data_IF_682177096268
#
_entry.id   IF_682177096268
#
_cell.length_a   1.000
_cell.length_b   1.000
_cell.length_c   1.000
_cell.angle_alpha   90.00
_cell.angle_beta   90.00
_cell.angle_gamma   90.00
#
_symmetry.space_group_name_H-M   'P 1'
#
loop_
_entity.id
_entity.type
_entity.pdbx_description
1 polymer ?
#
# COMPACT_ATOMS: atom_id res chain seq x y z
N UNK A 1 9.47 -8.90 -20.59
CA UNK A 1 9.41 -8.74 -19.85
C UNK A 1 9.73 -7.61 -19.09
N UNK A 2 9.61 -7.10 -17.74
CA UNK A 2 10.28 -5.82 -17.49
C UNK A 2 9.83 -5.21 -18.15
N UNK A 3 10.48 -3.47 -18.48
CA UNK A 3 10.06 -2.59 -18.52
C UNK A 3 9.85 -2.28 -20.29
N UNK A 4 10.65 -3.95 -20.87
CA UNK A 4 10.27 -3.57 -22.38
C UNK A 4 8.75 -4.32 -22.49
N UNK A 5 8.34 -4.45 -21.77
CA UNK A 5 6.61 -5.64 -21.81
C UNK A 5 5.55 -4.60 -21.35
N UNK A 6 6.08 -3.06 -21.26
CA UNK A 6 4.71 -2.33 -20.25
C UNK A 6 4.42 -2.34 -19.61
N UNK A 7 5.14 -3.35 -18.37
CA UNK A 7 5.08 -3.24 -16.76
C UNK A 7 5.44 -1.81 -16.18
N UNK A 8 4.82 -1.49 -15.41
CA UNK A 8 5.14 -0.76 -14.74
C UNK A 8 6.96 -0.50 -14.31
N UNK A 9 7.85 0.54 -14.57
CA UNK A 9 9.14 0.73 -14.76
C UNK A 9 9.79 0.38 -13.41
N UNK A 10 9.74 -0.64 -12.71
CA UNK A 10 10.20 -0.82 -11.49
C UNK A 10 10.74 -2.08 -11.20
N UNK A 11 11.98 -2.31 -10.70
CA UNK A 11 13.24 -3.63 -10.50
C UNK A 11 12.04 -4.60 -10.10
N UNK A 12 11.14 -4.40 -8.86
CA UNK A 12 10.27 -5.24 -7.96
C UNK A 12 9.30 -5.69 -9.02
N UNK A 13 8.82 -4.55 -10.42
CA UNK A 13 7.44 -5.55 -11.37
C UNK A 13 8.48 -6.35 -12.21
N UNK A 14 9.60 -6.10 -12.27
CA UNK A 14 10.20 -7.13 -13.35
C UNK A 14 10.68 -8.41 -12.61
N UNK A 15 11.42 -8.11 -11.42
CA UNK A 15 11.64 -9.10 -10.61
C UNK A 15 10.06 -10.66 -10.79
N UNK A 16 9.19 -9.70 -10.21
CA UNK A 16 7.72 -10.58 -10.24
C UNK A 16 7.61 -11.16 -11.72
N UNK A 17 7.59 -10.22 -12.79
CA UNK A 17 7.21 -10.48 -14.33
C UNK A 17 8.53 -11.85 -14.62
N UNK A 18 9.27 -12.10 -13.97
CA UNK A 18 10.44 -13.17 -13.68
C UNK A 18 9.91 -14.21 -13.53
N UNK A 19 9.54 -14.33 -11.77
CA UNK A 19 8.49 -15.28 -11.44
C UNK A 19 8.23 -15.98 -11.86
N UNK A 20 6.52 -15.72 -13.30
CA UNK A 20 5.94 -16.18 -13.34
C UNK A 20 5.97 -16.18 -14.66
N UNK A 21 7.26 -15.60 -15.04
CA UNK A 21 7.79 -16.70 -16.25
C UNK A 21 8.14 -17.97 -16.13
N UNK A 22 9.17 -18.21 -15.13
CA UNK A 22 9.68 -19.46 -14.23
C UNK A 22 8.56 -19.81 -14.10
N UNK A 23 7.51 -19.57 -13.35
CA UNK A 23 6.89 -20.69 -13.19
C UNK A 23 5.85 -21.42 -14.22
N UNK A 24 5.79 -20.41 -15.24
CA UNK A 24 5.18 -20.67 -16.33
C UNK A 24 5.79 -22.08 -17.10
N UNK A 25 7.40 -21.38 -17.38
CA UNK A 25 7.97 -22.67 -18.35
C UNK A 25 8.94 -23.68 -17.34
N UNK A 26 8.21 -23.81 -15.53
CA UNK A 26 8.62 -25.44 -15.03
C UNK A 26 7.68 -26.09 -14.93
N UNK A 27 6.19 -25.84 -15.33
CA UNK A 27 4.83 -26.36 -15.43
C UNK A 27 4.13 -26.35 -13.86
N UNK A 28 4.41 -24.96 -13.48
CA UNK A 28 3.13 -24.71 -12.58
C UNK A 28 1.91 -24.02 -13.03
N UNK A 29 1.08 -24.87 -11.98
CA UNK A 29 -0.57 -25.18 -12.62
C UNK A 29 -0.95 -24.03 -13.07
N UNK A 30 -1.98 -23.92 -14.32
CA UNK A 30 -2.77 -23.00 -14.49
C UNK A 30 -3.21 -21.81 -13.88
N UNK A 31 -4.11 -22.47 -13.12
CA UNK A 31 -4.79 -21.72 -11.91
C UNK A 31 -4.46 -21.34 -10.52
N UNK A 32 -2.85 -21.39 -10.46
CA UNK A 32 -2.36 -20.71 -9.50
C UNK A 32 -1.80 -19.22 -9.88
N UNK A 33 -2.29 -18.32 -8.60
CA UNK A 33 -2.45 -16.61 -9.15
C UNK A 33 -1.08 -15.91 -9.42
N UNK A 34 -0.25 -17.16 -8.62
CA UNK A 34 1.40 -17.03 -9.33
C UNK A 34 1.83 -16.81 -10.32
N UNK A 35 1.20 -17.40 -11.24
CA UNK A 35 1.59 -17.75 -12.92
C UNK A 35 0.94 -16.88 -13.49
N UNK A 36 0.39 -15.58 -13.08
CA UNK A 36 -0.71 -14.25 -13.79
C UNK A 36 0.38 -12.72 -13.29
N UNK A 37 -0.13 -11.78 -14.43
CA UNK A 37 -0.03 -10.66 -13.78
C UNK A 37 -1.36 -10.13 -13.58
N UNK A 38 -2.43 -10.58 -13.65
CA UNK A 38 -3.94 -10.31 -13.57
C UNK A 38 -4.43 -9.70 -12.17
N UNK A 39 -4.06 -8.66 -11.80
CA UNK A 39 -4.82 -8.48 -10.42
C UNK A 39 -3.77 -7.83 -9.19
N UNK A 40 -2.13 -8.33 -10.00
CA UNK A 40 -1.24 -7.55 -9.45
C UNK A 40 -1.46 -6.17 -9.27
N UNK A 41 -1.18 -5.88 -8.09
CA UNK A 41 -1.22 -4.32 -7.38
C UNK A 41 0.52 -3.98 -7.38
N UNK A 42 1.21 -2.88 -7.77
CA UNK A 42 2.46 -2.69 -7.84
C UNK A 42 3.22 -1.31 -7.06
N UNK A 43 3.26 -1.43 -5.77
CA UNK A 43 3.59 -0.45 -4.92
C UNK A 43 4.72 0.49 -5.38
N UNK A 44 5.18 1.51 -5.02
CA UNK A 44 6.28 2.40 -5.24
C UNK A 44 6.52 2.98 -4.32
N UNK A 45 8.22 3.21 -3.76
CA UNK A 45 8.79 4.43 -3.24
C UNK A 45 9.41 5.66 -3.99
N UNK A 46 9.77 6.58 -3.54
CA UNK A 46 10.68 7.77 -3.70
C UNK A 46 11.03 8.12 -2.53
N UNK A 47 12.49 7.47 -2.45
CA UNK A 47 13.48 7.58 -1.26
C UNK A 47 14.55 9.19 -1.47
N UNK A 48 13.50 9.97 -1.49
CA UNK A 48 13.15 11.64 -1.18
C UNK A 48 13.37 11.96 0.30
N UNK A 49 13.28 13.04 0.93
CA UNK A 49 13.30 13.60 2.45
C UNK A 49 12.35 14.80 2.57
N UNK A 50 11.10 14.13 3.26
CA UNK A 50 10.51 12.73 3.49
C UNK A 50 10.59 11.88 2.15
N UNK A 51 10.36 10.47 2.73
CA UNK A 51 9.97 9.17 1.88
C UNK A 51 8.40 9.57 1.27
N UNK A 52 7.73 9.26 0.50
CA UNK A 52 6.88 8.89 -0.48
C UNK A 52 6.49 7.36 -0.36
N UNK A 53 5.90 6.78 -0.13
CA UNK A 53 5.09 5.46 -0.68
C UNK A 53 3.81 5.35 -1.18
N UNK A 54 3.61 4.81 -2.37
CA UNK A 54 2.30 4.66 -2.69
C UNK A 54 1.93 3.37 -3.39
N UNK A 55 0.39 2.50 -3.15
CA UNK A 55 -0.06 1.44 -3.73
C UNK A 55 -1.55 1.99 -3.67
N UNK A 56 -1.99 1.02 -5.33
CA UNK A 56 -3.36 1.09 -5.79
C UNK A 56 -3.42 2.31 -5.63
N UNK A 57 -5.35 2.48 -5.76
CA UNK A 57 -5.90 3.77 -6.17
C UNK A 57 -5.80 4.96 -5.20
N UNK A 58 -5.83 6.07 -5.69
CA UNK A 58 -5.84 7.27 -5.18
C UNK A 58 -7.77 7.91 -5.43
N UNK A 59 -7.77 9.08 -4.68
CA UNK A 59 -9.27 9.56 -4.88
C UNK A 59 -9.67 9.62 -6.27
N UNK A 60 -8.81 10.13 -6.79
CA UNK A 60 -9.23 10.77 -8.95
C UNK A 60 -9.70 9.36 -9.19
N UNK A 61 -8.69 8.60 -9.34
CA UNK A 61 -9.04 7.25 -10.02
C UNK A 61 -9.71 6.41 -9.45
N UNK A 62 -10.08 6.55 -8.01
CA UNK A 62 -11.74 6.04 -7.50
C UNK A 62 -12.88 6.49 -8.31
N UNK A 63 -12.72 8.03 -8.01
CA UNK A 63 -14.31 8.62 -8.64
C UNK A 63 -14.10 8.31 -10.11
N UNK A 64 -12.85 8.13 -11.06
CA UNK A 64 -13.10 8.42 -12.26
C UNK A 64 -13.39 6.73 -12.68
N UNK A 65 -13.62 5.84 -11.42
CA UNK A 65 -14.25 4.34 -12.06
C UNK A 65 -15.33 4.33 -11.55
N UNK A 66 -16.16 4.83 -10.61
CA UNK A 66 -17.83 5.09 -10.06
C UNK A 66 -17.98 4.37 -8.45
N UNK A 67 -16.60 4.50 -7.96
CA UNK A 67 -16.55 4.02 -6.80
C UNK A 67 -16.62 4.94 -5.80
N UNK A 68 -17.63 4.38 -4.65
CA UNK A 68 -17.99 5.13 -3.78
C UNK A 68 -16.74 4.87 -2.25
N UNK A 69 -16.75 5.93 -1.81
CA UNK A 69 -14.98 5.81 -1.26
C UNK A 69 -15.38 6.54 0.47
N UNK A 70 -14.34 6.14 1.32
CA UNK A 70 -14.05 6.54 2.65
C UNK A 70 -12.99 7.14 1.91
N UNK A 71 -12.39 8.28 2.81
CA UNK A 71 -11.26 8.74 2.95
C UNK A 71 -10.28 9.01 4.28
N UNK A 72 -9.25 8.02 4.58
CA UNK A 72 -8.65 8.64 5.95
C UNK A 72 -7.63 9.45 5.45
N UNK A 73 -7.29 10.10 6.50
CA UNK A 73 -6.10 11.30 6.29
C UNK A 73 -5.82 11.86 7.56
N UNK A 74 -4.02 11.20 8.12
CA UNK A 74 -3.59 12.05 8.84
C UNK A 74 -2.29 12.81 8.57
N UNK A 75 -2.52 13.57 9.44
CA UNK A 75 -0.62 14.09 9.30
C UNK A 75 0.44 13.13 9.90
N UNK A 76 1.60 13.07 9.40
CA UNK A 76 2.42 11.92 10.04
C UNK A 76 3.24 12.11 11.48
N UNK A 77 3.03 13.78 11.59
CA UNK A 77 3.05 14.43 13.13
C UNK A 77 2.73 13.30 14.03
N UNK A 78 0.85 13.26 13.65
CA UNK A 78 0.15 12.48 14.62
C UNK A 78 0.39 11.18 15.13
N UNK A 79 1.42 10.23 14.25
CA UNK A 79 1.99 9.04 14.24
C UNK A 79 3.07 9.11 15.74
N UNK A 80 2.88 7.95 16.85
CA UNK A 80 3.54 8.04 17.67
C UNK A 80 5.28 7.63 17.38
N UNK A 81 5.78 7.17 16.66
CA UNK A 81 7.16 6.56 16.29
C UNK A 81 7.67 8.15 15.52
N UNK A 82 6.95 9.02 14.66
CA UNK A 82 7.53 9.97 14.30
C UNK A 82 7.86 10.89 15.33
N UNK A 83 7.16 11.12 16.21
CA UNK A 83 7.17 11.74 17.67
C UNK A 83 8.90 12.27 18.20
N UNK A 84 8.93 10.48 18.60
CA UNK A 84 10.02 9.37 19.18
C UNK A 84 11.43 9.50 17.89
N UNK A 85 11.41 10.14 16.84
CA UNK A 85 12.19 10.16 15.87
C UNK A 85 12.39 11.64 15.90
N UNK A 86 11.58 12.59 16.17
CA UNK A 86 11.49 14.04 16.35
C UNK A 86 11.21 14.84 14.81
N UNK A 87 10.74 13.81 14.34
CA UNK A 87 10.30 14.32 13.14
C UNK A 87 9.70 15.38 13.16
N UNK A 88 10.55 16.41 12.36
CA UNK A 88 9.52 17.88 12.01
C UNK A 88 9.57 18.60 10.78
N UNK A 89 9.18 17.05 9.69
CA UNK A 89 9.15 17.21 8.68
C UNK A 89 7.58 17.50 7.96
N UNK A 90 6.96 18.28 6.99
CA UNK A 90 5.86 18.12 6.30
C UNK A 90 5.67 16.93 5.78
N UNK A 91 4.49 16.09 6.12
CA UNK A 91 4.38 14.86 5.65
C UNK A 91 2.90 14.13 6.07
N UNK A 92 2.21 13.61 5.28
CA UNK A 92 0.78 12.83 5.66
C UNK A 92 0.51 11.44 5.29
N UNK A 93 -0.67 10.70 5.83
CA UNK A 93 -0.67 9.58 5.17
C UNK A 93 -2.02 9.75 4.80
N UNK A 94 -2.57 8.71 3.58
CA UNK A 94 -3.93 9.20 3.32
C UNK A 94 -3.69 7.50 2.36
N UNK A 95 -5.24 7.08 3.05
CA UNK A 95 -5.92 5.98 2.71
C UNK A 95 -7.58 6.00 1.72
N UNK A 96 -7.50 5.47 1.02
CA UNK A 96 -8.59 5.04 0.56
C UNK A 96 -9.41 3.94 0.68
N UNK A 97 -10.64 4.19 0.81
CA UNK A 97 -11.34 2.61 1.28
C UNK A 97 -12.45 2.81 0.44
N UNK A 98 -13.26 1.43 0.33
CA UNK A 98 -14.60 1.24 -0.61
C UNK A 98 -15.36 1.21 0.86
N UNK A 99 -16.15 2.20 0.31
CA UNK A 99 -17.47 2.77 1.42
C UNK A 99 -18.36 1.53 1.89
N UNK A 100 -18.45 0.54 0.77
CA UNK A 100 -19.59 -0.64 0.79
C UNK A 100 -18.78 -1.87 1.52
N UNK A 101 -17.89 -2.25 1.28
CA UNK A 101 -16.82 -3.73 1.57
C UNK A 101 -16.25 -3.19 2.59
N UNK A 102 -15.50 -1.94 2.88
CA UNK A 102 -14.75 -1.56 3.98
C UNK A 102 -12.72 -1.83 3.34
N UNK A 103 -12.93 -2.77 2.20
CA UNK A 103 -11.67 -2.92 1.83
C UNK A 103 -10.83 -1.79 1.36
N UNK A 104 -9.21 -2.25 1.61
CA UNK A 104 -8.46 -0.43 1.39
C UNK A 104 -8.05 -0.97 -0.65
N UNK A 105 -8.31 0.28 -1.12
CA UNK A 105 -7.90 0.54 -2.40
C UNK A 105 -7.09 1.12 -2.66
N UNK A 106 -6.22 1.76 -1.89
CA UNK A 106 -4.84 2.25 -2.00
C UNK A 106 -4.87 3.12 -0.73
N UNK A 107 -3.04 3.42 -0.87
CA UNK A 107 -2.70 4.58 0.29
C UNK A 107 -1.17 4.88 -0.07
N UNK A 108 -1.73 6.03 -0.05
CA UNK A 108 -0.55 7.49 0.05
C UNK A 108 0.25 7.86 1.20
N UNK A 109 1.63 7.24 1.60
CA UNK A 109 2.44 7.51 2.98
C UNK A 109 3.52 8.74 2.27
N UNK A 110 3.52 9.94 2.79
CA UNK A 110 4.49 10.97 3.28
C UNK A 110 4.99 10.76 4.52
N UNK A 111 6.72 10.18 4.91
CA UNK A 111 7.43 10.09 6.02
C UNK A 111 8.69 9.45 6.06
N UNK A 112 9.23 9.42 7.19
CA UNK A 112 10.53 8.35 7.45
C UNK A 112 9.67 7.06 7.34
N UNK A 113 10.28 6.26 6.66
CA UNK A 113 9.98 4.27 6.88
C UNK A 113 9.21 4.32 6.13
N UNK A 114 8.39 4.77 5.45
CA UNK A 114 6.79 4.76 4.32
C UNK A 114 7.25 3.81 3.48
N UNK A 115 8.43 3.37 2.84
CA UNK A 115 8.85 2.77 2.19
C UNK A 115 9.06 1.13 2.41
N UNK A 116 8.90 0.87 3.67
CA UNK A 116 8.22 -0.48 4.49
C UNK A 116 7.78 -0.84 5.44
N UNK A 117 6.64 0.52 5.43
CA UNK A 117 5.17 0.26 6.06
C UNK A 117 4.05 0.29 4.62
N UNK A 118 4.52 0.38 3.43
CA UNK A 118 3.19 0.52 2.43
C UNK A 118 3.63 -0.91 2.03
N UNK A 119 4.16 -1.73 2.19
CA UNK A 119 4.17 -3.68 2.35
C UNK A 119 3.23 -4.17 3.19
N UNK A 120 2.77 -3.62 4.30
CA UNK A 120 1.89 -4.30 5.35
C UNK A 120 0.05 -3.98 4.58
N UNK A 121 0.15 -2.58 3.89
CA UNK A 121 -1.13 -2.22 3.11
C UNK A 121 -1.16 -3.05 2.37
N UNK A 122 0.02 -3.47 1.06
CA UNK A 122 -0.10 -4.09 -0.11
C UNK A 122 -0.26 -5.72 0.62
N UNK A 123 0.07 -6.39 1.86
CA UNK A 123 -0.47 -7.58 2.29
C UNK A 123 -1.94 -7.33 2.26
N UNK A 124 -2.14 -6.53 3.14
CA UNK A 124 -3.87 -6.18 3.87
C UNK A 124 -4.66 -6.03 2.19
N UNK A 125 -4.61 -5.23 1.04
CA UNK A 125 -5.00 -5.09 -0.29
C UNK A 125 -5.13 -7.15 -0.79
N UNK A 126 -3.64 -7.30 -0.69
CA UNK A 126 -3.84 -8.81 -0.97
C UNK A 126 -4.56 -9.57 -0.50
N UNK A 127 -4.93 -9.86 0.67
CA UNK A 127 -5.77 -10.34 1.86
C UNK A 127 -6.93 -10.03 1.78
N UNK A 128 -7.33 -9.16 0.71
CA UNK A 128 -8.47 -8.14 1.40
C UNK A 128 -9.10 -7.70 2.83
N UNK A 129 -8.43 -7.47 3.36
CA UNK A 129 -8.37 -6.96 4.61
C UNK A 129 -9.53 -5.79 5.00
N UNK A 130 -10.36 -5.15 5.75
CA UNK A 130 -10.94 -4.52 5.75
C UNK A 130 -10.30 -3.17 6.30
N UNK A 131 -10.20 -2.10 6.43
CA UNK A 131 -9.81 -0.97 7.04
C UNK A 131 -9.55 -1.71 9.17
N UNK A 132 -11.02 -1.42 9.46
CA UNK A 132 -11.24 -1.83 10.87
C UNK A 132 -10.08 -3.54 10.84
N UNK A 133 -9.87 -4.32 10.11
CA UNK A 133 -9.17 -5.26 10.64
C UNK A 133 -7.98 -4.57 10.60
N UNK A 134 -7.35 -3.69 9.99
CA UNK A 134 -5.95 -2.91 10.67
C UNK A 134 -6.35 -2.08 11.41
N UNK A 135 -7.13 -1.52 11.53
CA UNK A 135 -7.32 -0.78 13.20
C UNK A 135 -7.47 -1.01 14.03
N UNK A 136 -7.30 -2.29 14.39
CA UNK A 136 -7.97 -3.21 15.27
C UNK A 136 -6.16 -3.97 15.55
N UNK A 137 -5.59 -4.17 14.87
CA UNK A 137 -4.53 -5.38 14.93
C UNK A 137 -3.81 -4.57 16.14
N UNK A 138 -3.36 -5.70 17.38
CA UNK A 138 -1.65 -5.01 17.94
C UNK A 138 -1.02 -5.07 17.61
N UNK A 139 -0.14 -3.80 16.89
CA UNK A 139 0.78 -3.27 16.55
C UNK A 139 2.23 -3.03 17.18
N UNK A 140 3.34 -3.37 17.41
CA UNK A 140 4.41 -2.52 18.24
C UNK A 140 4.51 -1.48 18.55
N UNK A 141 4.68 -0.84 19.56
CA UNK A 141 4.99 0.64 19.93
C UNK A 141 6.41 1.00 20.63
N UNK A 142 7.12 1.99 19.69
CA UNK A 142 6.38 2.79 19.26
C UNK A 142 6.99 2.20 17.55
N UNK A 143 6.25 2.25 16.97
CA UNK A 143 6.71 1.72 15.47
C UNK A 143 5.94 2.99 13.93
N UNK A 144 6.64 3.14 13.42
CA UNK A 144 6.22 4.09 11.98
C UNK A 144 4.94 3.03 11.46
N UNK A 145 4.74 1.72 11.22
CA UNK A 145 3.46 0.65 11.01
C UNK A 145 2.44 1.14 11.97
N UNK A 146 2.34 1.40 13.05
CA UNK A 146 0.98 1.61 13.99
C UNK A 146 0.55 2.87 13.72
N UNK A 147 1.07 3.46 12.71
CA UNK A 147 0.86 4.98 11.78
C UNK A 147 -0.95 4.22 11.40
N UNK A 148 -0.80 2.79 10.88
CA UNK A 148 -2.18 2.61 10.09
C UNK A 148 -3.18 2.75 11.11
N UNK A 149 -2.66 2.55 12.13
CA UNK A 149 -3.83 2.20 12.97
C UNK A 149 -4.54 3.60 12.85
N UNK A 150 -3.57 5.02 13.39
CA UNK A 150 -3.94 6.03 13.58
C UNK A 150 -4.47 6.58 12.27
N UNK A 151 -4.10 6.15 11.34
CA UNK A 151 -4.91 6.63 9.93
C UNK A 151 -5.97 5.93 9.74
N UNK A 152 -6.93 4.83 10.64
CA UNK A 152 -7.73 4.37 9.78
C UNK A 152 -8.36 4.37 11.09
N UNK A 153 -8.05 5.00 12.36
CA UNK A 153 -8.61 5.79 13.19
C UNK A 153 -9.72 7.24 13.04
N UNK A 154 -9.32 7.57 11.91
CA UNK A 154 -9.66 8.85 11.47
C UNK A 154 -11.11 8.59 10.44
N UNK A 155 -11.10 7.41 10.82
CA UNK A 155 -12.57 7.00 9.53
C UNK A 155 -13.95 6.77 10.87
N UNK A 156 -13.81 7.01 11.98
CA UNK A 156 -14.77 6.89 12.77
C UNK A 156 -14.72 5.83 13.95
#
# INVERSE_FOLDING_TARGET
AGDCAGTPMFTHASWSDFRIIRLQLTGAAEDDPATSTAGRTIPYAVFASPELARIGLNEEEARERGLDVLVARVPTAAIPRAKTLRYAGDGFWKAVVDARTHEILGATLIGPNVSEVITAVQVAMAGHLTYEQLRFLPVAHPTMAEGLQVLFDSLG
#
